data_IF_453129707237
#
_entry.id   IF_453129707237
#
_cell.length_a   1.000
_cell.length_b   1.000
_cell.length_c   1.000
_cell.angle_alpha   90.00
_cell.angle_beta   90.00
_cell.angle_gamma   90.00
#
_symmetry.space_group_name_H-M   'P 1'
#
loop_
_entity.id
_entity.type
_entity.pdbx_description
1 polymer ?
#
# COMPACT_ATOMS: atom_id res chain seq x y z
N UNK A 1 28.22 24.99 1.32
CA UNK A 1 27.00 25.70 0.51
C UNK A 1 25.98 26.31 1.92
N UNK A 2 25.68 26.94 2.07
CA UNK A 2 24.51 27.16 3.27
C UNK A 2 23.39 27.09 2.69
N UNK A 3 22.58 25.77 3.28
CA UNK A 3 21.19 25.50 3.09
C UNK A 3 20.18 26.06 4.43
N UNK A 4 19.38 27.07 3.59
CA UNK A 4 18.52 27.89 4.66
C UNK A 4 17.37 26.57 5.07
N UNK A 5 17.53 26.08 6.57
CA UNK A 5 16.30 25.24 6.77
C UNK A 5 15.38 25.88 8.64
N UNK A 6 14.02 25.37 8.24
CA UNK A 6 13.53 25.63 9.11
C UNK A 6 13.47 24.53 9.83
N UNK A 7 13.53 24.08 11.34
CA UNK A 7 13.26 22.77 11.92
C UNK A 7 11.36 22.84 11.85
N UNK A 8 11.02 21.74 11.29
CA UNK A 8 10.20 21.65 11.48
C UNK A 8 9.75 19.89 12.32
N UNK A 9 8.50 20.21 12.96
CA UNK A 9 7.97 19.01 13.48
C UNK A 9 7.29 18.26 12.95
N UNK A 10 7.63 16.69 12.55
CA UNK A 10 6.93 16.24 11.97
C UNK A 10 6.95 14.33 12.76
N UNK A 11 5.91 13.61 12.51
CA UNK A 11 5.45 13.10 12.30
C UNK A 11 6.21 11.52 11.80
N UNK A 12 6.98 11.14 12.73
CA UNK A 12 7.87 9.64 12.28
C UNK A 12 7.56 7.87 12.63
N UNK A 13 6.97 7.34 11.67
CA UNK A 13 6.19 6.51 11.61
C UNK A 13 7.65 5.09 11.34
N UNK A 14 7.10 4.20 12.13
CA UNK A 14 8.13 2.77 12.55
C UNK A 14 6.52 1.74 11.81
N UNK A 15 6.78 0.91 10.83
CA UNK A 15 5.91 0.18 10.53
C UNK A 15 6.09 -1.34 10.23
N UNK A 16 5.81 -2.60 10.61
CA UNK A 16 6.16 -3.47 10.43
C UNK A 16 4.85 -4.32 9.25
N UNK A 17 5.08 -4.65 8.20
CA UNK A 17 4.73 -4.98 6.92
C UNK A 17 4.40 -6.71 6.83
N UNK A 18 3.15 -7.19 7.28
CA UNK A 18 3.13 -8.73 7.48
C UNK A 18 2.42 -9.18 6.33
N UNK A 19 3.12 -10.02 5.66
CA UNK A 19 2.58 -10.60 4.34
C UNK A 19 2.14 -12.29 4.78
N UNK A 20 0.82 -12.44 4.82
CA UNK A 20 0.23 -13.94 4.47
C UNK A 20 1.04 -14.48 3.37
N UNK A 21 2.11 -15.22 3.51
CA UNK A 21 2.29 -16.32 2.64
C UNK A 21 1.61 -17.68 2.30
N UNK A 22 0.65 -18.18 3.06
CA UNK A 22 -0.24 -19.51 2.81
C UNK A 22 -0.54 -19.41 1.92
N UNK A 23 -0.94 -20.88 1.77
CA UNK A 23 -1.23 -21.36 0.40
C UNK A 23 -2.25 -21.02 -0.83
N UNK A 24 -3.18 -19.89 0.51
CA UNK A 24 -4.90 -19.41 -0.20
C UNK A 24 -3.96 -18.09 -1.13
N UNK A 25 -3.11 -17.39 -0.76
CA UNK A 25 -2.58 -16.48 -0.97
C UNK A 25 -1.77 -17.03 -2.78
N UNK A 26 -1.87 -18.19 -2.87
CA UNK A 26 -1.31 -18.02 -4.42
C UNK A 26 -2.74 -18.30 -5.26
N UNK A 27 -3.73 -17.68 -4.69
CA UNK A 27 -5.03 -18.10 -5.26
C UNK A 27 -5.20 -16.74 -6.74
N UNK A 28 -5.19 -17.26 -7.88
CA UNK A 28 -5.24 -16.02 -9.10
C UNK A 28 -6.63 -15.55 -8.77
N UNK A 29 -6.95 -14.76 -8.28
CA UNK A 29 -8.45 -14.08 -8.11
C UNK A 29 -8.20 -12.61 -8.57
N UNK A 30 -7.55 -12.06 -8.51
CA UNK A 30 -6.91 -10.53 -8.26
C UNK A 30 -6.86 -9.77 -9.68
N UNK A 31 -8.42 -9.13 -10.73
CA UNK A 31 -7.85 -8.99 -12.02
C UNK A 31 -7.43 -7.69 -12.37
N UNK A 32 -6.15 -7.79 -13.12
CA UNK A 32 -5.44 -6.94 -14.03
C UNK A 32 -5.28 -6.82 -14.91
N UNK A 33 -6.40 -6.09 -16.02
CA UNK A 33 -6.74 -5.91 -16.85
C UNK A 33 -7.72 -7.08 -17.55
N UNK A 34 -7.23 -7.63 -18.74
CA UNK A 34 -7.37 -9.00 -19.01
C UNK A 34 -7.12 -9.97 -18.06
N UNK A 35 -6.25 -10.42 -17.67
CA UNK A 35 -5.53 -11.18 -16.98
C UNK A 35 -5.88 -11.17 -15.20
N UNK A 36 -5.91 -12.29 -14.45
CA UNK A 36 -5.72 -12.63 -13.05
C UNK A 36 -4.48 -12.35 -12.57
N UNK A 37 -3.89 -12.23 -11.36
CA UNK A 37 -2.67 -12.33 -10.40
C UNK A 37 -2.93 -13.05 -9.38
N UNK A 38 -2.12 -13.60 -8.86
CA UNK A 38 -2.80 -14.06 -7.46
C UNK A 38 -2.67 -12.86 -6.66
N UNK A 39 -2.99 -13.38 -5.10
CA UNK A 39 -3.11 -12.83 -4.07
C UNK A 39 -1.49 -12.37 -3.70
N UNK A 40 -1.00 -12.82 -3.70
CA UNK A 40 0.37 -13.00 -2.94
C UNK A 40 1.19 -12.10 -4.19
N UNK A 41 1.05 -11.79 -5.28
CA UNK A 41 1.64 -10.74 -6.43
C UNK A 41 1.19 -9.85 -6.37
N UNK A 42 -0.65 -9.62 -5.88
CA UNK A 42 -1.19 -8.04 -5.82
C UNK A 42 -0.80 -7.54 -4.61
N UNK A 43 -0.27 -8.36 -3.36
CA UNK A 43 0.25 -7.95 -2.02
C UNK A 43 1.53 -7.45 -2.02
N UNK A 44 2.42 -7.99 -2.85
CA UNK A 44 3.63 -7.12 -2.95
C UNK A 44 3.33 -6.08 -4.30
N UNK A 45 2.65 -6.47 -4.99
CA UNK A 45 2.65 -4.52 -5.33
C UNK A 45 1.75 -3.74 -4.32
N UNK A 46 1.15 -4.08 -3.89
CA UNK A 46 0.58 -2.86 -2.76
C UNK A 46 1.51 -2.88 -1.63
N UNK A 47 2.67 -3.47 -1.30
CA UNK A 47 3.57 -2.96 -0.41
C UNK A 47 4.65 -2.21 -0.95
N UNK A 48 5.30 -2.38 -2.20
CA UNK A 48 5.66 -1.56 -3.12
C UNK A 48 5.56 -0.40 -3.39
N UNK A 49 4.08 -0.60 -3.67
CA UNK A 49 3.47 0.98 -3.48
C UNK A 49 3.73 1.84 -2.21
N UNK A 50 3.47 0.96 -0.93
CA UNK A 50 3.19 1.82 0.20
C UNK A 50 5.05 2.08 0.42
N UNK A 51 5.93 1.03 0.50
CA UNK A 51 7.11 1.48 0.62
C UNK A 51 7.68 2.80 -0.10
N UNK A 52 7.10 2.77 -1.46
CA UNK A 52 7.38 3.75 -2.51
C UNK A 52 7.04 5.52 -1.66
N UNK A 53 5.89 5.32 -0.93
CA UNK A 53 5.16 6.38 -0.79
C UNK A 53 5.39 6.79 0.53
N UNK A 54 6.06 6.11 1.55
CA UNK A 54 6.61 6.55 2.64
C UNK A 54 7.64 7.73 2.54
N UNK A 55 7.56 8.80 3.14
CA UNK A 55 8.55 9.79 3.50
C UNK A 55 10.01 9.19 4.24
N UNK A 56 11.17 9.80 4.28
CA UNK A 56 12.64 9.35 4.45
C UNK A 56 12.36 9.72 5.71
N UNK A 57 13.29 8.89 6.46
CA UNK A 57 12.90 8.69 8.06
C UNK A 57 12.19 8.23 8.67
N UNK A 58 11.16 7.51 7.91
CA UNK A 58 10.11 6.64 8.55
C UNK A 58 11.19 5.04 8.13
N UNK A 59 10.90 4.33 9.39
CA UNK A 59 11.71 2.68 9.26
C UNK A 59 10.19 2.01 8.52
N UNK A 60 10.59 0.87 8.62
CA UNK A 60 9.97 -0.32 7.74
C UNK A 60 10.82 -1.68 8.17
N UNK A 61 10.09 -2.79 8.70
CA UNK A 61 10.50 -4.54 9.29
C UNK A 61 9.55 -5.04 7.81
N UNK A 62 9.80 -5.77 6.85
CA UNK A 62 8.70 -7.32 6.27
C UNK A 62 8.62 -8.55 7.38
N UNK A 63 7.82 -8.91 7.30
CA UNK A 63 7.72 -9.83 8.07
C UNK A 63 7.22 -10.84 7.23
N UNK A 64 7.24 -11.69 7.47
CA UNK A 64 6.04 -13.25 6.40
C UNK A 64 5.22 -13.71 7.91
N UNK A 65 3.62 -14.31 7.49
CA UNK A 65 3.11 -15.24 8.71
C UNK A 65 2.61 -16.50 7.38
N UNK A 66 3.24 -17.40 8.06
CA UNK A 66 2.21 -18.66 7.69
C UNK A 66 2.46 -18.94 9.32
N UNK A 67 1.03 -20.16 9.45
CA UNK A 67 0.43 -20.99 9.89
C UNK A 67 0.08 -20.42 11.56
N UNK A 68 0.67 -20.05 12.70
CA UNK A 68 0.85 -19.75 13.59
C UNK A 68 1.53 -18.41 14.07
N UNK A 69 2.57 -18.39 13.68
CA UNK A 69 3.58 -17.24 13.73
C UNK A 69 4.30 -16.22 12.69
N UNK A 70 4.94 -15.30 12.82
CA UNK A 70 4.97 -14.02 12.23
C UNK A 70 6.80 -14.33 12.03
N UNK A 71 7.39 -14.30 11.51
CA UNK A 71 9.09 -14.14 11.54
C UNK A 71 9.25 -12.34 10.54
N UNK A 72 9.81 -11.95 11.50
CA UNK A 72 10.44 -10.27 11.15
C UNK A 72 12.01 -10.92 9.94
N UNK A 73 11.94 -10.67 9.34
CA UNK A 73 12.98 -10.85 7.85
C UNK A 73 14.27 -9.89 8.73
N UNK A 74 13.83 -8.68 9.60
CA UNK A 74 14.96 -7.64 9.61
C UNK A 74 13.98 -6.69 10.88
N UNK A 75 15.28 -6.66 11.61
CA UNK A 75 14.61 -5.47 12.21
C UNK A 75 14.44 -3.63 11.66
N UNK A 76 13.05 -2.92 11.91
CA UNK A 76 12.89 -1.76 11.45
C UNK A 76 14.41 -0.66 10.36
N UNK A 77 14.18 -0.83 9.50
CA UNK A 77 15.24 0.09 8.41
C UNK A 77 14.80 1.15 8.03
N UNK A 78 15.39 1.97 7.96
CA UNK A 78 15.07 3.69 7.18
C UNK A 78 14.94 3.22 5.74
N UNK A 79 14.25 3.80 5.50
CA UNK A 79 12.94 3.85 3.74
C UNK A 79 14.10 4.03 2.89
N UNK A 80 14.30 4.95 2.95
CA UNK A 80 15.72 5.86 1.82
C UNK A 80 16.69 5.54 1.98
N UNK A 81 17.77 5.06 2.84
CA UNK A 81 18.78 4.57 2.95
C UNK A 81 19.09 3.04 2.50
N UNK A 82 17.52 2.49 2.43
CA UNK A 82 17.55 0.86 2.52
C UNK A 82 16.36 0.67 1.01
N UNK A 83 15.96 1.30 0.44
CA UNK A 83 14.86 1.57 -0.24
C UNK A 83 15.52 0.81 -1.33
N UNK A 84 16.43 0.18 -1.69
CA UNK A 84 16.16 -1.24 -3.02
C UNK A 84 16.18 -2.48 -2.06
N UNK A 85 17.19 -2.51 -0.75
CA UNK A 85 17.06 -4.07 -0.17
C UNK A 85 15.30 -4.12 0.01
N UNK A 86 14.75 -3.15 0.70
CA UNK A 86 13.60 -3.23 1.01
C UNK A 86 12.75 -3.93 0.07
N UNK A 87 12.93 -2.98 -1.27
CA UNK A 87 11.99 -3.34 -2.45
C UNK A 87 12.30 -5.11 -3.04
N UNK A 88 14.00 -5.06 -3.20
CA UNK A 88 14.20 -6.78 -3.60
C UNK A 88 13.81 -7.96 -2.25
N UNK A 89 13.85 -7.35 -1.06
CA UNK A 89 12.81 -8.18 -0.07
C UNK A 89 11.29 -8.50 -0.40
N UNK A 90 10.67 -7.65 -0.72
CA UNK A 90 9.20 -7.39 -1.13
C UNK A 90 9.23 -8.31 -2.48
N UNK A 91 9.96 -8.14 -3.69
CA UNK A 91 9.82 -8.92 -4.74
C UNK A 91 10.45 -10.69 -3.97
N UNK A 92 10.93 -10.73 -3.10
CA UNK A 92 11.36 -12.47 -2.80
C UNK A 92 9.93 -13.25 -1.81
N UNK A 93 8.67 -12.64 -1.77
CA UNK A 93 7.66 -12.78 -0.42
C UNK A 93 7.32 -13.71 -1.56
N UNK A 94 7.49 -15.45 -1.30
CA UNK A 94 7.11 -16.07 -2.18
C UNK A 94 6.80 -17.29 -1.10
N UNK A 95 5.60 -18.33 -1.20
CA UNK A 95 5.16 -19.38 -0.34
C UNK A 95 6.18 -20.64 0.05
N UNK A 96 6.67 -20.77 -1.18
CA UNK A 96 8.05 -21.24 -1.04
C UNK A 96 9.14 -21.44 0.39
N UNK A 97 8.88 -20.16 1.24
CA UNK A 97 9.48 -19.53 2.60
C UNK A 97 8.93 -19.98 3.35
N UNK A 98 7.35 -20.46 3.36
CA UNK A 98 6.60 -20.73 4.53
C UNK A 98 6.87 -22.09 4.97
N UNK A 99 6.65 -21.87 6.35
CA UNK A 99 6.92 -23.02 7.42
C UNK A 99 5.61 -23.78 7.35
N UNK A 100 4.58 -23.78 7.20
CA UNK A 100 3.31 -24.00 7.17
C UNK A 100 2.64 -23.82 5.55
N UNK A 101 1.66 -23.92 5.42
CA UNK A 101 0.69 -24.00 4.20
C UNK A 101 -0.42 -23.49 4.58
N UNK A 102 -0.84 -23.55 6.09
CA UNK A 102 -2.42 -23.05 6.66
C UNK A 102 -1.47 -21.39 6.99
N UNK A 103 -2.90 -20.92 7.61
CA UNK A 103 -3.03 -19.30 8.20
C UNK A 103 -4.07 -20.16 9.58
N UNK A 104 -3.51 -19.42 10.85
CA UNK A 104 -4.12 -19.49 11.37
C UNK A 104 -4.18 -18.06 12.61
N UNK A 105 -4.86 -16.84 11.73
CA UNK A 105 -4.53 -15.40 11.84
C UNK A 105 -4.81 -15.02 13.45
N UNK A 106 -5.88 -15.44 14.20
CA UNK A 106 -6.16 -15.22 15.46
C UNK A 106 -4.61 -15.94 16.40
N UNK A 107 -3.96 -17.28 16.59
CA UNK A 107 -2.59 -17.42 16.70
C UNK A 107 -1.57 -16.52 16.01
N UNK A 108 -2.03 -15.65 15.15
CA UNK A 108 -0.57 -15.26 14.74
C UNK A 108 -0.33 -14.22 15.23
N UNK A 109 -1.54 -13.60 15.59
CA UNK A 109 -1.94 -11.94 16.32
C UNK A 109 -1.07 -11.88 17.60
N UNK A 110 -0.94 -12.69 18.54
CA UNK A 110 0.21 -12.91 19.50
C UNK A 110 1.20 -13.04 19.34
N UNK A 111 1.86 -13.74 18.16
CA UNK A 111 3.30 -13.92 17.35
C UNK A 111 3.66 -11.97 16.86
N UNK A 112 2.80 -11.91 16.31
CA UNK A 112 3.55 -10.26 15.75
C UNK A 112 3.04 -9.90 16.61
N UNK A 113 2.31 -9.77 17.86
CA UNK A 113 2.30 -8.46 19.45
C UNK A 113 3.82 -8.89 20.27
N UNK A 114 4.47 -10.33 20.20
CA UNK A 114 5.52 -10.67 20.38
C UNK A 114 6.81 -9.96 19.67
N UNK A 115 6.78 -9.89 18.43
CA UNK A 115 7.58 -9.55 17.26
C UNK A 115 7.67 -7.99 17.32
N UNK A 116 6.64 -7.52 17.53
CA UNK A 116 6.78 -5.67 17.47
C UNK A 116 7.20 -5.25 18.55
N UNK A 117 7.15 -6.31 20.00
CA UNK A 117 7.53 -5.79 21.31
C UNK A 117 9.40 -5.89 21.08
N UNK A 118 9.80 -6.73 20.67
CA UNK A 118 11.20 -6.73 20.47
C UNK A 118 12.01 -5.54 19.64
N UNK A 119 11.40 -4.98 18.58
CA UNK A 119 11.83 -4.06 18.00
C UNK A 119 11.92 -2.35 19.42
N UNK A 120 13.22 -1.71 18.95
CA UNK A 120 13.60 -1.25 19.55
C UNK A 120 13.30 0.21 19.99
N UNK A 121 11.76 0.29 18.72
CA UNK A 121 11.02 1.66 18.97
C UNK A 121 9.37 1.02 18.74
N UNK A 122 8.42 1.63 19.43
CA UNK A 122 7.55 1.45 18.95
C UNK A 122 6.45 1.56 17.42
N UNK A 123 6.13 0.31 16.80
CA UNK A 123 5.78 0.49 15.49
C UNK A 123 4.62 0.25 15.37
N UNK A 124 4.31 0.43 13.87
CA UNK A 124 2.51 -0.21 13.47
C UNK A 124 2.42 -1.42 12.49
N UNK A 125 1.50 -2.23 12.83
CA UNK A 125 1.30 -3.35 12.09
C UNK A 125 0.38 -2.97 10.28
N UNK A 126 0.94 -3.49 9.61
CA UNK A 126 -0.01 -3.73 8.36
C UNK A 126 0.11 -4.70 8.34
N UNK A 127 -1.14 -5.79 8.47
CA UNK A 127 -1.09 -7.22 8.22
C UNK A 127 -2.03 -7.19 6.86
N UNK A 128 -1.52 -7.92 5.72
CA UNK A 128 -1.92 -8.55 4.53
C UNK A 128 -2.40 -9.65 4.67
N UNK A 129 -3.95 -10.44 4.27
CA UNK A 129 -4.07 -11.75 4.58
C UNK A 129 -5.38 -11.68 3.54
N UNK A 130 -5.68 -12.35 3.39
CA UNK A 130 -7.19 -13.17 2.82
C UNK A 130 -8.21 -13.28 4.01
N UNK A 131 -7.89 -13.32 4.85
CA UNK A 131 -8.86 -14.06 6.32
C UNK A 131 -9.01 -15.00 6.50
N UNK A 132 -8.77 -15.92 5.69
CA UNK A 132 -8.79 -17.54 5.75
C UNK A 132 -8.18 -18.38 6.87
N UNK A 133 -8.90 -18.78 8.12
CA UNK A 133 -8.78 -19.48 8.93
C UNK A 133 -8.52 -21.07 8.41
N UNK A 134 -7.38 -21.42 8.23
CA UNK A 134 -6.89 -23.08 7.85
C UNK A 134 -5.94 -23.38 8.96
N UNK A 135 -6.59 -24.53 10.24
CA UNK A 135 -8.41 -25.05 9.89
C UNK A 135 -9.45 -24.27 10.43
N UNK A 136 -10.78 -24.42 9.43
CA UNK A 136 -11.88 -23.35 9.93
C UNK A 136 -12.05 -23.15 11.28
N UNK A 137 -12.12 -22.06 11.88
CA UNK A 137 -12.82 -21.77 13.46
C UNK A 137 -13.72 -22.75 13.78
N UNK A 138 -14.03 -23.15 15.19
CA UNK A 138 -14.86 -23.96 16.01
C UNK A 138 -14.99 -23.43 17.33
N UNK A 139 -15.86 -24.03 18.19
CA UNK A 139 -15.79 -23.86 19.73
C UNK A 139 -14.52 -24.00 20.55
N UNK A 140 -13.91 -25.10 19.65
CA UNK A 140 -12.42 -25.13 20.89
C UNK A 140 -11.11 -25.22 20.24
N UNK A 141 -11.22 -24.52 18.66
CA UNK A 141 -10.04 -24.41 18.14
C UNK A 141 -10.01 -22.41 18.47
N UNK A 142 -10.93 -21.69 19.08
CA UNK A 142 -11.10 -20.07 19.01
C UNK A 142 -10.31 -19.62 19.72
N UNK A 143 -8.98 -19.05 19.57
CA UNK A 143 -8.42 -18.43 20.32
C UNK A 143 -9.07 -17.15 21.33
N UNK A 144 -8.72 -17.08 22.35
CA UNK A 144 -9.15 -15.60 22.63
C UNK A 144 -8.16 -14.39 22.38
N UNK A 145 -8.44 -12.93 22.09
CA UNK A 145 -7.89 -12.08 21.81
C UNK A 145 -7.51 -10.95 23.10
N UNK A 146 -8.37 -11.64 23.90
CA UNK A 146 -7.72 -10.08 25.07
C UNK A 146 -6.80 -9.96 25.80
N UNK A 147 -5.77 -10.59 25.50
CA UNK A 147 -3.73 -10.52 25.46
C UNK A 147 -3.48 -9.77 24.44
N UNK A 148 -4.15 -9.90 23.56
CA UNK A 148 -3.28 -8.76 22.03
C UNK A 148 -4.16 -7.20 22.66
N UNK A 149 -3.32 -6.44 23.26
CA UNK A 149 -3.55 -5.17 23.53
C UNK A 149 -2.64 -4.13 22.63
N UNK A 150 -2.01 -4.67 22.02
CA UNK A 150 -0.72 -3.83 21.34
C UNK A 150 -1.06 -3.34 19.94
N UNK A 151 -2.84 -4.78 19.75
CA UNK A 151 -3.12 -4.55 17.93
C UNK A 151 -4.09 -3.24 17.89
N UNK A 152 -4.48 -2.38 19.01
CA UNK A 152 -4.87 -1.03 18.88
C UNK A 152 -4.30 -0.38 17.74
N UNK A 153 -4.96 0.09 16.44
CA UNK A 153 -4.42 1.62 15.80
C UNK A 153 -3.86 0.22 14.49
N UNK A 154 -3.67 -1.56 14.79
CA UNK A 154 -3.18 -1.64 13.61
C UNK A 154 -3.81 -1.93 12.33
N UNK A 155 -3.27 -1.89 11.31
CA UNK A 155 -4.54 -2.38 9.56
C UNK A 155 -4.49 -3.56 9.23
N UNK A 156 -5.42 -3.94 9.00
CA UNK A 156 -5.56 -5.63 8.68
C UNK A 156 -5.98 -4.93 7.04
N UNK A 157 -4.93 -5.68 6.30
CA UNK A 157 -5.55 -4.87 4.39
C UNK A 157 -5.93 -6.51 4.04
N UNK A 158 -7.00 -7.06 3.96
CA UNK A 158 -7.82 -7.78 2.72
C UNK A 158 -7.77 -7.91 1.71
N UNK A 159 -6.59 -8.91 1.08
CA UNK A 159 -6.47 -9.36 0.23
C UNK A 159 -6.94 -10.55 -0.61
N UNK A 160 -8.21 -10.10 -2.26
CA UNK A 160 -8.40 -11.25 -2.43
C UNK A 160 -10.17 -10.91 -3.18
N UNK A 161 -10.41 -11.76 -3.72
CA UNK A 161 -11.94 -11.86 -4.06
C UNK A 161 -12.94 -12.77 -3.46
N UNK A 162 -14.09 -12.24 -3.15
CA UNK A 162 -15.32 -12.39 -2.07
C UNK A 162 -15.55 -13.47 -3.25
N UNK A 163 -15.79 -13.74 -4.62
CA UNK A 163 -15.97 -14.62 -5.30
C UNK A 163 -15.61 -15.76 -4.72
N UNK A 164 -13.98 -15.79 -4.87
CA UNK A 164 -12.99 -16.42 -4.68
C UNK A 164 -12.62 -17.40 -5.90
N UNK A 165 -11.28 -18.18 -5.94
CA UNK A 165 -11.14 -19.21 -6.64
C UNK A 165 -10.17 -20.59 -6.27
N UNK A 166 -10.28 -21.54 -6.88
CA UNK A 166 -9.54 -22.83 -6.34
C UNK A 166 -7.98 -22.23 -6.17
N UNK A 167 -7.52 -22.61 -5.09
CA UNK A 167 -6.56 -22.60 -4.71
C UNK A 167 -5.19 -23.85 -5.76
N UNK A 168 -4.25 -23.32 -6.36
CA UNK A 168 -3.32 -24.19 -7.17
C UNK A 168 -2.42 -24.85 -6.47
N UNK A 169 -1.96 -25.57 -6.47
CA UNK A 169 -0.84 -26.38 -5.84
C UNK A 169 0.67 -25.97 -7.46
N UNK A 170 1.25 -25.54 -6.75
CA UNK A 170 2.26 -24.99 -7.15
C UNK A 170 3.93 -26.01 -7.35
N UNK A 171 4.55 -26.26 -8.24
CA UNK A 171 6.01 -27.13 -7.91
C UNK A 171 7.05 -25.78 -7.40
N UNK A 172 7.64 -26.51 -6.80
CA UNK A 172 9.22 -25.64 -7.17
C UNK A 172 9.53 -24.61 -8.03
N UNK A 173 8.98 -24.75 -9.49
CA UNK A 173 9.39 -23.46 -10.19
C UNK A 173 8.52 -22.76 -10.75
N UNK A 174 7.30 -22.20 -9.59
CA UNK A 174 5.62 -21.97 -9.42
C UNK A 174 5.23 -22.31 -11.10
N UNK A 175 4.97 -23.64 -11.18
CA UNK A 175 4.41 -23.96 -12.65
C UNK A 175 3.23 -24.70 -11.75
N UNK A 176 1.72 -24.67 -12.07
CA UNK A 176 0.77 -25.10 -11.64
C UNK A 176 0.58 -26.52 -11.92
N UNK A 177 0.80 -27.78 -10.70
CA UNK A 177 0.82 -29.32 -11.02
C UNK A 177 -0.56 -30.03 -10.63
N UNK A 178 -2.11 -28.98 -10.32
CA UNK A 178 -2.75 -29.31 -10.05
C UNK A 178 -3.54 -28.38 -9.25
N UNK A 179 -4.85 -28.61 -8.52
CA UNK A 179 -5.21 -28.01 -7.92
C UNK A 179 -5.76 -28.42 -6.01
N UNK A 180 -5.42 -27.77 -5.03
CA UNK A 180 -5.65 -28.47 -3.74
C UNK A 180 -6.98 -29.08 -3.74
N UNK A 181 -7.10 -30.49 -3.07
CA UNK A 181 -8.76 -30.84 -2.95
C UNK A 181 -9.13 -30.25 -1.57
N UNK A 182 -10.79 -30.25 -1.47
CA UNK A 182 -11.57 -29.79 -0.26
C UNK A 182 -11.29 -30.98 0.55
N UNK A 183 -10.60 -32.26 1.19
CA UNK A 183 -10.13 -32.43 1.70
C UNK A 183 -9.11 -32.04 2.77
N UNK A 184 -7.80 -31.11 1.62
CA UNK A 184 -6.34 -31.04 2.07
C UNK A 184 -6.68 -29.49 3.10
N UNK A 185 -8.12 -29.39 3.20
CA UNK A 185 -8.42 -27.44 3.90
C UNK A 185 -9.46 -28.13 5.03
N UNK A 186 -10.44 -29.26 4.63
CA UNK A 186 -10.99 -29.97 5.63
C UNK A 186 -10.42 -30.57 7.00
N UNK A 187 -10.81 -29.96 7.85
CA UNK A 187 -10.76 -30.12 9.48
C UNK A 187 -11.16 -31.40 10.11
N UNK A 188 -10.78 -32.80 9.94
CA UNK A 188 -11.60 -33.49 10.84
C UNK A 188 -11.15 -32.79 12.77
N UNK A 189 -12.01 -32.64 13.50
CA UNK A 189 -12.41 -32.32 14.97
C UNK A 189 -11.49 -33.03 15.70
N UNK A 190 -10.31 -32.48 16.07
CA UNK A 190 -9.56 -33.09 17.08
C UNK A 190 -8.05 -33.34 16.46
N UNK A 191 -8.20 -33.82 14.80
CA UNK A 191 -6.67 -33.53 14.39
C UNK A 191 -5.79 -33.01 14.58
N UNK A 192 -6.51 -31.64 14.00
CA UNK A 192 -5.96 -30.20 14.63
C UNK A 192 -4.73 -29.88 15.03
N UNK A 193 -5.15 -30.09 16.69
CA UNK A 193 -4.45 -29.98 17.51
C UNK A 193 -2.95 -30.90 17.49
N UNK A 194 -3.11 -32.11 17.18
CA UNK A 194 -1.89 -32.62 16.90
C UNK A 194 -1.06 -32.52 15.85
N UNK A 195 -1.65 -32.06 15.17
CA UNK A 195 -0.80 -31.50 13.61
C UNK A 195 0.28 -30.49 13.52
N UNK A 196 0.11 -29.61 14.22
CA UNK A 196 1.38 -28.41 14.53
C UNK A 196 2.28 -30.00 15.20
N UNK A 197 2.46 -30.72 16.05
CA UNK A 197 3.65 -31.54 16.48
C UNK A 197 4.17 -32.40 15.51
N UNK A 198 3.36 -32.54 14.31
CA UNK A 198 3.52 -33.65 13.16
C UNK A 198 3.36 -32.47 11.72
N UNK A 199 4.46 -31.83 11.53
CA UNK A 199 4.64 -30.68 10.53
C UNK A 199 4.86 -31.74 9.11
N UNK A 200 4.79 -32.93 9.40
CA UNK A 200 4.78 -34.03 8.05
C UNK A 200 3.75 -34.92 7.80
N UNK A 201 2.52 -34.84 8.41
CA UNK A 201 1.22 -35.46 7.70
C UNK A 201 0.26 -34.63 7.00
N UNK A 202 0.61 -33.28 6.38
CA UNK A 202 -0.29 -32.61 6.05
C UNK A 202 -1.08 -33.57 4.52
N UNK A 203 -2.49 -33.56 4.64
CA UNK A 203 -2.80 -34.41 3.65
C UNK A 203 -2.97 -33.68 2.52
N UNK A 204 -1.82 -33.90 1.33
CA UNK A 204 -1.30 -32.77 0.12
C UNK A 204 -2.06 -33.69 -0.93
N UNK A 205 -3.34 -34.34 -1.05
CA UNK A 205 -4.59 -34.65 -1.80
C UNK A 205 -4.71 -33.20 -2.83
N UNK A 206 -4.22 -33.93 -4.36
CA UNK A 206 -4.60 -32.94 -5.34
C UNK A 206 -5.99 -33.47 -5.96
N UNK A 207 -6.92 -32.27 -5.92
CA UNK A 207 -8.65 -32.65 -6.52
C UNK A 207 -8.55 -33.32 -7.65
N UNK A 208 -9.64 -34.44 -7.41
CA UNK A 208 -9.73 -35.51 -8.52
C UNK A 208 -10.38 -34.54 -9.73
N UNK A 209 -11.20 -33.86 -9.58
CA UNK A 209 -12.37 -32.91 -10.06
C UNK A 209 -12.39 -31.57 -10.05
N UNK A 210 -13.16 -30.55 -10.63
CA UNK A 210 -13.32 -29.76 -10.47
C UNK A 210 -14.51 -29.37 -9.21
N UNK A 211 -15.49 -29.97 -8.99
CA UNK A 211 -15.75 -30.44 -7.90
C UNK A 211 -15.20 -30.48 -6.45
N UNK A 212 -14.38 -31.15 -6.75
CA UNK A 212 -13.33 -31.98 -5.44
C UNK A 212 -12.39 -30.19 -5.36
N UNK A 213 -11.97 -29.23 -5.84
CA UNK A 213 -11.36 -28.35 -5.73
C UNK A 213 -11.81 -27.38 -4.65
N UNK A 214 -10.66 -27.10 -3.64
CA UNK A 214 -11.26 -26.25 -2.71
C UNK A 214 -11.20 -24.90 -2.96
N UNK A 215 -12.37 -24.00 -2.47
CA UNK A 215 -12.59 -22.36 -3.41
C UNK A 215 -12.08 -21.82 -2.24
N UNK A 216 -11.34 -21.08 -2.42
CA UNK A 216 -10.53 -20.08 -1.11
C UNK A 216 -11.10 -18.36 -1.82
N UNK A 217 -11.53 -17.82 -0.76
CA UNK A 217 -11.78 -16.42 -1.09
C UNK A 217 -11.93 -15.31 0.31
N UNK A 218 -11.47 -14.01 0.08
CA UNK A 218 -11.28 -13.07 0.91
C UNK A 218 -12.28 -13.43 1.94
N UNK A 219 -12.29 -13.78 3.46
CA UNK A 219 -12.79 -13.64 4.48
C UNK A 219 -12.94 -12.43 5.41
N UNK A 220 -13.79 -11.31 4.40
CA UNK A 220 -13.86 -9.80 4.41
C UNK A 220 -14.42 -9.81 5.69
N UNK A 221 -15.93 -10.51 6.26
CA UNK A 221 -16.28 -10.29 7.65
C UNK A 221 -16.03 -10.55 8.74
N UNK A 222 -15.17 -11.62 8.91
CA UNK A 222 -14.26 -12.63 9.81
C UNK A 222 -12.88 -11.09 10.13
N UNK A 223 -12.75 -11.02 9.11
CA UNK A 223 -11.58 -9.67 9.36
C UNK A 223 -11.92 -8.23 9.77
N UNK A 224 -13.01 -8.12 9.38
CA UNK A 224 -13.63 -6.99 10.15
C UNK A 224 -14.17 -7.18 11.36
N UNK A 225 -14.89 -8.39 11.86
CA UNK A 225 -14.93 -8.84 13.11
C UNK A 225 -13.60 -8.90 14.30
N UNK A 226 -12.36 -9.62 13.26
CA UNK A 226 -11.39 -9.52 14.55
C UNK A 226 -10.63 -8.38 14.57
N UNK A 227 -10.64 -7.37 13.42
CA UNK A 227 -10.16 -6.18 13.74
C UNK A 227 -10.99 -5.07 14.76
N UNK A 228 -12.17 -5.63 14.81
CA UNK A 228 -13.30 -4.80 15.79
C UNK A 228 -12.44 -5.42 17.63
N UNK A 229 -12.67 -6.54 16.95
CA UNK A 229 -12.28 -7.42 19.27
C UNK A 229 -10.94 -6.79 19.06
N UNK A 230 -10.15 -6.41 18.66
CA UNK A 230 -8.36 -6.37 18.82
C UNK A 230 -8.13 -4.82 18.63
N UNK A 231 -9.32 -4.05 18.06
CA UNK A 231 -9.06 -2.04 18.41
C UNK A 231 -8.56 -1.72 17.27
N UNK A 232 -7.85 -3.01 16.26
CA UNK A 232 -7.89 -2.81 14.76
C UNK A 232 -8.43 -1.70 13.72
N UNK A 233 -8.04 -1.55 12.54
CA UNK A 233 -8.25 -0.81 11.45
C UNK A 233 -8.65 -1.74 10.12
N UNK A 234 -9.77 -1.86 9.72
CA UNK A 234 -9.53 -2.93 8.63
C UNK A 234 -10.08 -1.48 6.87
N UNK A 235 -8.97 -2.36 6.16
CA UNK A 235 -9.13 -1.95 4.60
C UNK A 235 -9.20 -3.02 3.52
N UNK A 236 -9.91 -3.27 2.70
CA UNK A 236 -9.94 -3.98 1.47
C UNK A 236 -8.60 -3.03 0.57
N UNK A 237 -7.43 -4.29 0.43
CA UNK A 237 -6.42 -4.10 -0.72
C UNK A 237 -7.05 -4.22 -2.23
N UNK A 238 -7.75 -3.58 -2.19
CA UNK A 238 -8.28 -3.26 -4.05
C UNK A 238 -7.77 -2.34 -4.21
N UNK A 239 -7.22 -0.88 -3.66
CA UNK A 239 -6.56 0.54 -3.97
C UNK A 239 -5.34 0.53 -3.03
N UNK A 240 -4.56 1.47 -3.25
CA UNK A 240 -3.30 1.72 -3.00
C UNK A 240 -3.52 3.01 -1.80
N UNK A 241 -4.55 3.85 -2.24
CA UNK A 241 -4.70 4.88 -1.73
C UNK A 241 -5.89 4.70 0.05
N UNK A 242 -6.70 3.84 -0.57
CA UNK A 242 -7.09 3.26 0.66
C UNK A 242 -6.08 2.87 1.75
N UNK A 243 -5.16 2.20 1.42
CA UNK A 243 -4.38 1.71 2.22
C UNK A 243 -3.59 2.74 3.01
N UNK A 244 -2.94 3.66 2.10
CA UNK A 244 -2.15 4.66 2.70
C UNK A 244 -3.12 5.61 3.58
N UNK A 245 -4.44 6.14 2.84
CA UNK A 245 -5.23 6.33 3.74
C UNK A 245 -5.55 5.79 5.04
N UNK A 246 -5.63 4.92 5.19
CA UNK A 246 -6.08 4.36 6.62
C UNK A 246 -4.44 3.79 7.52
N UNK A 247 -2.85 3.74 6.57
CA UNK A 247 -1.59 4.27 7.42
C UNK A 247 -1.26 5.23 8.31
N UNK A 248 -2.28 6.69 7.44
CA UNK A 248 -1.53 7.66 8.17
C UNK A 248 -2.80 7.69 9.09
N UNK A 249 -3.68 7.36 9.21
CA UNK A 249 -4.30 7.44 10.68
C UNK A 249 -4.10 6.50 11.69
N UNK A 250 -3.23 5.88 11.48
CA UNK A 250 -2.44 5.02 12.77
C UNK A 250 -1.70 5.80 13.33
N UNK A 251 -0.61 5.53 15.14
CA UNK A 251 -0.53 6.07 15.56
C UNK A 251 0.99 6.50 15.14
N UNK A 252 1.75 7.83 15.26
CA UNK A 252 3.14 7.62 14.90
C UNK A 252 4.54 7.24 16.07
N UNK A 253 5.30 6.38 15.58
CA UNK A 253 6.66 5.94 16.50
C UNK A 253 6.95 6.79 17.40
N UNK A 254 7.47 7.89 16.73
CA UNK A 254 7.63 9.13 17.42
C UNK A 254 7.64 10.81 16.99
N UNK A 255 7.43 11.97 17.77
CA UNK A 255 7.76 13.15 16.57
C UNK A 255 9.48 13.47 16.64
N UNK A 256 9.80 13.77 15.54
CA UNK A 256 11.13 14.34 15.50
C UNK A 256 11.13 15.91 14.87
N UNK A 257 12.56 16.53 15.12
CA UNK A 257 12.52 17.98 14.62
C UNK A 257 13.48 17.53 12.96
N UNK A 258 12.91 17.87 11.93
CA UNK A 258 13.75 17.88 10.94
C UNK A 258 14.01 19.33 9.95
N UNK A 259 15.42 19.29 9.45
CA UNK A 259 15.40 20.33 8.97
C UNK A 259 14.70 20.51 8.04
N UNK A 260 13.62 21.18 7.71
CA UNK A 260 12.97 21.14 6.14
C UNK A 260 14.00 22.81 5.51
N UNK A 261 13.99 22.15 4.12
CA UNK A 261 14.61 23.12 3.84
C UNK A 261 13.98 24.05 2.58
N UNK A 262 13.97 25.16 2.55
CA UNK A 262 13.27 26.49 2.59
C UNK A 262 13.58 27.32 1.02
N UNK A 263 14.78 26.52 0.08
CA UNK A 263 15.98 27.00 -0.84
C UNK A 263 14.70 27.29 -2.06
N UNK A 264 13.78 26.56 -2.40
CA UNK A 264 12.72 26.20 -3.52
C UNK A 264 12.08 27.23 -2.96
N UNK A 265 11.47 27.60 -1.57
CA UNK A 265 10.77 28.92 -1.41
C UNK A 265 11.63 30.40 -1.45
N UNK A 266 12.75 30.48 -1.37
CA UNK A 266 13.39 31.32 -1.41
C UNK A 266 13.95 31.94 -2.77
N UNK A 267 14.02 30.94 -3.26
CA UNK A 267 14.10 31.04 -4.64
C UNK A 267 12.89 31.07 -5.96
N UNK A 268 11.76 30.93 -5.23
CA UNK A 268 10.33 31.34 -5.89
C UNK A 268 9.95 32.89 -5.55
N UNK A 269 10.54 33.38 -4.38
CA UNK A 269 10.63 34.55 -4.02
C UNK A 269 11.04 35.85 -5.01
N UNK A 270 12.87 34.65 -4.40
CA UNK A 270 13.23 36.37 -5.65
C UNK A 270 13.18 36.08 -7.05
N UNK A 271 12.30 34.65 -7.65
CA UNK A 271 12.54 34.76 -8.94
C UNK A 271 10.93 35.75 -9.11
N UNK A 272 9.88 35.77 -8.10
CA UNK A 272 9.02 36.73 -8.11
C UNK A 272 9.31 38.18 -7.84
N UNK A 273 10.07 38.33 -7.31
CA UNK A 273 10.82 39.85 -6.86
C UNK A 273 11.37 40.42 -8.09
N UNK A 274 12.37 39.18 -9.19
CA UNK A 274 12.74 39.81 -10.25
C UNK A 274 12.07 40.00 -11.38
N UNK A 275 10.95 39.29 -11.55
CA UNK A 275 9.65 39.57 -12.09
C UNK A 275 9.21 40.97 -11.92
N UNK A 276 9.10 41.01 -10.47
CA UNK A 276 8.07 42.36 -10.27
C UNK A 276 8.88 43.52 -10.59
N UNK A 277 10.22 43.70 -10.39
CA UNK A 277 11.35 44.91 -10.55
C UNK A 277 11.41 44.70 -12.20
N UNK A 278 11.37 43.54 -12.97
CA UNK A 278 11.85 43.40 -14.46
C UNK A 278 10.23 44.15 -15.04
N UNK A 279 8.81 44.02 -14.59
CA UNK A 279 7.80 45.13 -14.87
C UNK A 279 7.51 46.40 -14.31
N UNK A 280 8.10 46.22 -12.93
CA UNK A 280 8.36 47.92 -12.50
C UNK A 280 8.94 48.67 -13.51
N UNK A 281 9.96 48.33 -14.08
CA UNK A 281 11.37 49.17 -14.84
C UNK A 281 10.75 49.39 -16.28
N UNK A 282 10.12 48.44 -17.08
CA UNK A 282 9.46 48.43 -18.22
C UNK A 282 7.64 48.83 -18.03
N UNK A 283 7.67 49.58 -17.45
CA UNK A 283 5.72 50.09 -17.60
C UNK A 283 5.18 49.88 -18.54
N UNK A 284 4.20 49.71 -18.24
CA UNK A 284 2.57 49.53 -18.95
C UNK A 284 2.77 50.67 -20.09
N UNK A 285 3.94 51.45 -20.29
CA UNK A 285 4.05 52.45 -21.53
C UNK A 285 4.11 52.29 -22.59
N UNK A 286 4.85 50.98 -22.64
CA UNK A 286 4.70 50.44 -24.23
C UNK A 286 3.69 49.78 -24.81
N UNK A 287 2.89 49.18 -23.94
CA UNK A 287 1.90 48.59 -24.53
C UNK A 287 0.69 49.75 -24.57
N UNK A 288 1.11 50.49 -23.87
CA UNK A 288 -0.08 51.29 -24.55
C UNK A 288 -0.24 52.86 -25.59
N UNK A 289 1.52 52.73 -25.85
CA UNK A 289 2.04 53.31 -26.81
C UNK A 289 1.58 52.50 -28.34
N UNK A 290 1.71 51.30 -28.31
CA UNK A 290 1.53 50.06 -29.47
C UNK A 290 0.05 50.39 -29.66
N UNK A 291 -0.87 50.53 -28.27
CA UNK A 291 -2.23 50.75 -28.93
C UNK A 291 -2.64 51.65 -29.37
N UNK A 292 -2.35 52.97 -29.04
CA UNK A 292 -1.94 53.91 -29.12
C UNK A 292 -1.50 54.51 -30.84
N UNK A 293 -0.87 54.03 -31.48
CA UNK A 293 -0.37 53.84 -32.65
C UNK A 293 -1.01 53.18 -33.74
N UNK A 294 -1.95 51.43 -32.81
CA UNK A 294 -3.24 51.09 -34.07
C UNK A 294 -4.16 52.41 -34.17
N UNK A 295 -4.79 52.53 -32.92
CA UNK A 295 -5.60 53.51 -32.78
C UNK A 295 -5.47 54.57 -33.96
N UNK A 296 -4.62 55.25 -33.92
CA UNK A 296 -4.37 56.28 -35.19
C UNK A 296 -3.90 56.11 -36.16
N UNK A 297 -3.52 54.75 -36.76
CA UNK A 297 -3.65 54.42 -37.80
C UNK A 297 -4.83 54.08 -38.63
N UNK A 298 -5.62 53.38 -37.85
CA UNK A 298 -7.10 53.36 -38.10
C UNK A 298 -8.03 53.83 -38.16
N UNK A 299 -7.65 55.41 -37.38
CA UNK A 299 -8.13 56.57 -37.85
C UNK A 299 -8.02 57.42 -38.84
N UNK A 300 -6.94 56.71 -39.51
CA UNK A 300 -6.28 57.84 -40.70
C UNK A 300 -6.39 56.87 -41.95
N UNK A 301 -7.02 55.94 -41.72
CA UNK A 301 -7.75 55.06 -42.89
C UNK A 301 -8.70 55.00 -43.03
N UNK A 302 -9.69 55.20 -42.10
CA UNK A 302 -11.49 55.93 -42.18
C UNK A 302 -11.41 57.19 -42.39
N UNK A 303 -10.38 58.39 -42.19
CA UNK A 303 -10.70 59.41 -42.58
C UNK A 303 -10.32 59.51 -44.06
N UNK A 304 -8.95 58.60 -44.93
CA UNK A 304 -9.25 58.57 -46.27
C UNK A 304 -9.75 58.08 -46.58
N UNK A 305 -10.96 57.05 -46.12
CA UNK A 305 -12.23 56.47 -46.80
C UNK A 305 -13.17 57.46 -46.97
N UNK A 306 -13.29 58.37 -45.73
CA UNK A 306 -13.84 59.58 -45.95
C UNK A 306 -14.01 60.43 -47.03
N UNK A 307 -12.83 61.11 -47.12
CA UNK A 307 -12.24 61.62 -48.06
C UNK A 307 -12.42 60.98 -49.97
N UNK A 308 -12.48 59.85 -49.85
CA UNK A 308 -12.70 59.29 -51.46
C UNK A 308 -14.34 59.59 -51.36
N UNK A 309 -14.54 59.18 -50.54
CA UNK A 309 -16.45 59.03 -50.37
C UNK A 309 -17.13 60.72 -50.99
N UNK A 310 -16.42 61.79 -50.37
CA UNK A 310 -16.62 62.79 -51.06
C UNK A 310 -16.21 63.51 -52.13
N UNK A 311 -15.78 62.89 -52.89
CA UNK A 311 -14.90 63.13 -54.15
C UNK A 311 -16.04 62.64 -55.21
N UNK A 312 -16.38 61.40 -55.00
CA UNK A 312 -17.46 60.80 -56.19
C UNK A 312 -18.87 61.53 -55.97
N UNK A 313 -19.26 62.57 -55.39
CA UNK A 313 -20.12 62.95 -55.41
C UNK A 313 -20.60 64.17 -55.88
N UNK A 314 -19.29 65.00 -56.56
CA UNK A 314 -19.48 66.30 -56.79
C UNK A 314 -18.95 66.21 -58.49
N UNK A 315 -19.08 65.30 -59.81
CA UNK A 315 -18.74 65.10 -60.74
C UNK A 315 -20.49 64.58 -61.52
#
# INVERSE_FOLDING_TARGET
MFRPAVPVKHNIFTYMLVADISQSMNTPDIPVGRKKISRMAHTRNLMHEVVSSLPCGTKVSISLFAGVSTAALYHPIEVCENFHAIQDTIDHLDWRTAWSGNSRIRENLYSISRTIRSFPETAQVVLFTDGEEAPRLHVFNTKDLTGVQDAKDWLFVGVGSLVGAAIPKLSQDNQVIGFWSNESFALQPGIAQISESNIGTRNDNVASGEHDRYISKLDEVYLKEISKEVGAMYVRGGDIHSVLGAMKKQKPARRSVAPFSIDWVLASLAGLLLLAAYFSKHPFRRMTETIGLYKNLFKRSSDKEAAIAHDNYSS
#
